data_IF_242919382314
#
_entry.id   IF_242919382314
#
_cell.length_a   1.000
_cell.length_b   1.000
_cell.length_c   1.000
_cell.angle_alpha   90.00
_cell.angle_beta   90.00
_cell.angle_gamma   90.00
#
_symmetry.space_group_name_H-M   'P 1'
#
loop_
_entity.id
_entity.type
_entity.pdbx_description
1 polymer ?
#
# COMPACT_ATOMS: atom_id res chain seq x y z
N UNK A 1 -55.66 -15.81 32.87
CA UNK A 1 -54.86 -16.55 31.91
C UNK A 1 -54.22 -15.92 30.75
N UNK A 2 -54.30 -14.04 30.45
CA UNK A 2 -54.18 -13.30 29.85
C UNK A 2 -52.20 -12.86 29.75
N UNK A 3 -51.75 -13.48 30.65
CA UNK A 3 -49.91 -13.06 30.87
C UNK A 3 -49.53 -13.28 30.13
N UNK A 4 -49.57 -14.87 29.35
CA UNK A 4 -48.93 -15.73 28.80
C UNK A 4 -49.11 -15.09 27.22
N UNK A 5 -49.77 -14.82 26.70
CA UNK A 5 -50.03 -14.04 25.52
C UNK A 5 -49.63 -12.69 25.26
N UNK A 6 -49.97 -12.00 26.09
CA UNK A 6 -49.02 -10.77 26.05
C UNK A 6 -47.47 -10.51 26.05
N UNK A 7 -47.27 -11.96 27.13
CA UNK A 7 -45.67 -11.70 27.09
C UNK A 7 -44.70 -12.65 25.88
N UNK A 8 -45.88 -13.32 25.02
CA UNK A 8 -45.74 -13.90 23.79
C UNK A 8 -45.24 -12.71 22.46
N UNK A 9 -46.21 -11.94 22.51
CA UNK A 9 -46.18 -10.81 21.28
C UNK A 9 -45.38 -10.12 22.27
N UNK A 10 -44.80 -9.85 23.33
CA UNK A 10 -43.80 -8.79 23.35
C UNK A 10 -42.64 -9.96 23.37
N UNK A 11 -42.24 -11.11 23.76
CA UNK A 11 -41.07 -11.99 23.37
C UNK A 11 -41.00 -12.02 21.44
N UNK A 12 -42.20 -12.07 20.85
CA UNK A 12 -41.93 -11.90 19.21
C UNK A 12 -42.17 -10.69 18.80
N UNK A 13 -41.86 -9.24 19.29
CA UNK A 13 -41.88 -8.32 19.28
C UNK A 13 -40.36 -7.55 19.61
N UNK A 14 -39.87 -8.21 20.30
CA UNK A 14 -38.57 -8.30 21.02
C UNK A 14 -37.61 -8.99 20.14
N UNK A 15 -38.23 -10.33 19.57
CA UNK A 15 -37.39 -10.91 18.77
C UNK A 15 -37.17 -10.12 17.68
N UNK A 16 -38.85 -9.54 17.42
CA UNK A 16 -38.46 -8.84 15.20
C UNK A 16 -37.98 -7.49 15.94
N UNK A 17 -37.87 -6.77 16.93
CA UNK A 17 -37.17 -5.78 17.31
C UNK A 17 -35.27 -5.90 17.18
N UNK A 18 -35.13 -6.82 18.01
CA UNK A 18 -33.71 -7.50 18.22
C UNK A 18 -33.66 -8.16 16.90
N UNK A 19 -34.53 -8.77 16.14
CA UNK A 19 -34.11 -9.00 14.56
C UNK A 19 -33.39 -8.01 14.06
N UNK A 20 -33.17 -7.00 14.61
CA UNK A 20 -32.14 -6.00 13.97
C UNK A 20 -31.28 -6.19 14.46
N UNK A 21 -30.61 -7.34 15.50
CA UNK A 21 -29.21 -7.30 15.76
C UNK A 21 -27.99 -7.12 15.02
N UNK A 22 -27.34 -5.94 15.67
CA UNK A 22 -26.48 -5.39 15.05
C UNK A 22 -25.42 -6.74 14.45
N UNK A 23 -24.64 -6.55 13.26
CA UNK A 23 -23.68 -7.05 13.24
C UNK A 23 -22.60 -6.89 13.78
N UNK A 24 -22.55 -7.92 14.47
CA UNK A 24 -20.86 -8.05 15.23
C UNK A 24 -19.82 -8.30 14.39
N UNK A 25 -18.86 -7.68 14.34
CA UNK A 25 -17.72 -7.88 13.76
C UNK A 25 -17.17 -8.65 14.28
N UNK A 26 -16.39 -9.81 14.47
CA UNK A 26 -15.74 -10.94 15.43
C UNK A 26 -13.97 -10.28 15.36
N UNK A 27 -13.25 -10.19 16.68
CA UNK A 27 -12.11 -9.33 16.82
C UNK A 27 -11.09 -10.64 16.31
N UNK A 28 -10.86 -11.59 15.71
CA UNK A 28 -10.11 -12.22 15.15
C UNK A 28 -10.12 -12.08 13.86
N UNK A 29 -11.17 -11.78 12.89
CA UNK A 29 -11.29 -11.30 11.91
C UNK A 29 -10.26 -10.07 11.50
N UNK A 30 -10.54 -9.02 12.27
CA UNK A 30 -9.64 -7.63 11.93
C UNK A 30 -8.11 -7.64 12.65
N UNK A 31 -7.26 -8.81 13.42
CA UNK A 31 -6.30 -9.75 13.34
C UNK A 31 -5.83 -10.37 12.50
N UNK A 32 -6.85 -11.30 12.19
CA UNK A 32 -6.11 -12.09 11.11
C UNK A 32 -5.70 -11.64 9.66
N UNK A 33 -6.95 -10.53 9.24
CA UNK A 33 -6.73 -9.77 8.17
C UNK A 33 -5.59 -8.70 8.11
N UNK A 34 -5.35 -7.93 9.33
CA UNK A 34 -4.78 -6.76 9.54
C UNK A 34 -3.37 -7.73 9.54
N UNK A 35 -2.90 -8.43 10.31
CA UNK A 35 -1.38 -9.09 10.75
C UNK A 35 -1.43 -9.42 8.82
N UNK A 36 -1.87 -10.27 8.54
CA UNK A 36 -1.57 -10.80 7.04
C UNK A 36 -1.28 -9.52 6.40
N UNK A 37 -2.66 -8.73 6.13
CA UNK A 37 -1.83 -8.03 5.27
C UNK A 37 -0.83 -7.02 4.92
N UNK A 38 -0.90 -6.59 6.66
CA UNK A 38 0.27 -5.51 7.68
C UNK A 38 1.52 -6.51 7.04
N UNK A 39 1.47 -7.53 7.56
CA UNK A 39 2.85 -8.71 7.12
C UNK A 39 3.48 -8.47 5.49
N UNK A 40 2.21 -8.92 4.58
CA UNK A 40 2.66 -9.07 3.23
C UNK A 40 2.86 -7.42 2.79
N UNK A 41 2.58 -6.59 3.20
CA UNK A 41 3.03 -5.32 2.86
C UNK A 41 4.65 -5.06 3.01
N UNK A 42 5.12 -5.21 4.70
CA UNK A 42 6.20 -5.04 5.02
C UNK A 42 7.32 -5.75 4.46
N UNK A 43 7.18 -7.17 3.83
CA UNK A 43 8.10 -7.43 3.31
C UNK A 43 7.92 -7.57 1.82
N UNK A 44 7.43 -7.43 1.26
CA UNK A 44 6.95 -6.94 -0.09
C UNK A 44 7.69 -6.99 -1.15
N UNK A 45 9.08 -5.72 -0.50
CA UNK A 45 10.28 -5.49 -1.77
C UNK A 45 11.54 -6.53 -1.20
N UNK A 46 11.33 -7.38 -0.47
CA UNK A 46 12.06 -8.78 0.10
C UNK A 46 11.43 -10.38 -0.63
N UNK A 47 10.54 -10.05 -1.52
CA UNK A 47 10.16 -11.33 -1.33
C UNK A 47 9.42 -11.23 -3.48
N UNK A 48 9.88 -12.31 -3.90
CA UNK A 48 9.48 -13.08 -5.21
C UNK A 48 10.09 -11.04 -6.65
N UNK A 49 11.18 -11.18 -5.72
CA UNK A 49 11.52 -9.70 -6.58
C UNK A 49 12.33 -10.04 -7.86
N UNK A 50 12.73 -8.52 -8.27
CA UNK A 50 13.15 -8.65 -9.98
C UNK A 50 14.31 -10.10 -9.74
N UNK A 51 15.54 -9.57 -8.62
CA UNK A 51 16.11 -10.65 -8.70
C UNK A 51 16.34 -12.19 -8.85
N UNK A 52 14.97 -12.13 -7.99
CA UNK A 52 14.82 -13.67 -7.33
C UNK A 52 14.12 -14.36 -8.59
N UNK A 53 13.16 -13.98 -9.38
CA UNK A 53 12.67 -14.07 -10.36
C UNK A 53 12.64 -13.07 -11.81
N UNK A 54 13.46 -13.56 -12.49
CA UNK A 54 14.29 -12.54 -13.82
C UNK A 54 12.96 -12.39 -14.91
N UNK A 55 12.33 -13.40 -14.86
CA UNK A 55 11.41 -13.27 -16.04
C UNK A 55 10.44 -12.94 -15.50
N UNK A 56 9.85 -11.84 -16.45
CA UNK A 56 8.88 -10.75 -16.65
C UNK A 56 7.07 -11.49 -16.99
N UNK A 57 7.06 -12.44 -17.22
CA UNK A 57 6.25 -13.38 -17.22
C UNK A 57 5.50 -14.58 -16.21
N UNK A 58 6.52 -15.06 -15.70
CA UNK A 58 6.40 -15.83 -14.37
C UNK A 58 6.13 -14.93 -13.42
N UNK A 59 6.49 -13.78 -12.63
CA UNK A 59 6.48 -13.28 -11.75
C UNK A 59 5.56 -12.49 -11.30
N UNK A 60 4.35 -12.30 -12.23
CA UNK A 60 3.05 -12.00 -12.14
C UNK A 60 2.04 -12.94 -11.22
N UNK A 61 2.50 -14.26 -12.13
CA UNK A 61 1.41 -15.64 -11.85
C UNK A 61 2.11 -15.86 -10.12
N UNK A 62 3.71 -15.62 -9.92
CA UNK A 62 3.91 -15.75 -8.86
C UNK A 62 2.76 -15.08 -7.33
N UNK A 63 3.25 -13.63 -7.59
CA UNK A 63 2.19 -13.32 -6.93
C UNK A 63 0.99 -13.34 -6.59
N UNK A 64 0.41 -13.65 -7.89
CA UNK A 64 -1.40 -14.31 -8.07
C UNK A 64 -1.19 -15.01 -6.65
N UNK A 65 -0.12 -16.39 -7.20
CA UNK A 65 -0.36 -17.66 -6.34
C UNK A 65 0.08 -17.15 -5.11
N UNK A 66 0.79 -16.76 -4.22
CA UNK A 66 1.27 -16.27 -3.15
C UNK A 66 0.01 -15.07 -2.45
N UNK A 67 -0.95 -14.40 -3.29
CA UNK A 67 -1.67 -13.46 -2.58
C UNK A 67 -2.95 -14.53 -2.11
N UNK A 68 -3.77 -15.40 -3.52
CA UNK A 68 -4.51 -16.38 -3.46
C UNK A 68 -3.78 -17.22 -1.66
N UNK A 69 -2.83 -17.56 -1.74
CA UNK A 69 -2.47 -18.55 -0.45
C UNK A 69 -3.08 -17.97 0.57
N UNK A 70 -2.00 -16.46 0.92
CA UNK A 70 -2.43 -15.87 2.19
C UNK A 70 -4.05 -15.55 2.46
N UNK A 71 -4.57 -14.81 1.33
CA UNK A 71 -5.90 -14.39 1.22
C UNK A 71 -6.32 -15.86 1.75
N UNK A 72 -6.31 -16.85 0.64
CA UNK A 72 -7.80 -18.09 1.10
C UNK A 72 -7.29 -18.31 2.23
N UNK A 73 -5.94 -18.22 2.73
CA UNK A 73 -6.17 -19.21 3.92
C UNK A 73 -6.30 -18.24 5.24
N UNK A 74 -6.33 -16.97 5.09
CA UNK A 74 -6.99 -16.14 6.17
C UNK A 74 -7.91 -16.22 6.39
N UNK A 75 -8.80 -16.77 4.94
CA UNK A 75 -10.40 -16.22 4.95
C UNK A 75 -11.26 -17.80 5.17
N UNK A 76 -9.95 -18.50 4.83
CA UNK A 76 -10.87 -20.05 5.39
C UNK A 76 -10.69 -20.00 7.04
N UNK A 77 -9.44 -19.64 7.87
CA UNK A 77 -9.39 -19.03 8.74
C UNK A 77 -10.09 -18.96 9.88
N UNK A 78 -10.51 -17.88 9.20
CA UNK A 78 -11.40 -16.73 9.42
C UNK A 78 -12.94 -17.13 9.57
N UNK A 79 -13.22 -18.06 8.45
CA UNK A 79 -14.49 -18.35 8.38
C UNK A 79 -14.51 -19.74 9.59
N UNK A 80 -13.80 -20.54 9.37
CA UNK A 80 -13.94 -21.89 10.32
C UNK A 80 -14.02 -21.05 12.20
N UNK A 81 -13.45 -19.89 12.51
CA UNK A 81 -13.45 -19.38 13.80
C UNK A 81 -14.45 -18.87 14.14
N UNK A 82 -15.18 -18.19 12.89
CA UNK A 82 -16.52 -17.58 13.36
C UNK A 82 -17.75 -17.99 13.54
N UNK A 83 -17.39 -19.25 12.35
CA UNK A 83 -18.43 -20.56 12.53
C UNK A 83 -18.11 -21.07 13.86
N UNK A 84 -17.13 -21.55 14.75
CA UNK A 84 -17.18 -22.11 16.04
C UNK A 84 -17.71 -21.16 16.78
N UNK A 85 -17.50 -19.79 16.57
CA UNK A 85 -17.60 -18.63 17.86
C UNK A 85 -19.30 -18.58 17.33
N UNK A 86 -19.79 -18.53 16.85
CA UNK A 86 -21.25 -18.42 16.68
C UNK A 86 -21.62 -19.73 16.91
N UNK A 87 -21.52 -20.62 16.81
CA UNK A 87 -21.96 -22.14 17.28
C UNK A 87 -21.99 -22.47 18.86
N UNK A 88 -20.96 -21.76 19.14
CA UNK A 88 -20.79 -21.32 20.66
C UNK A 88 -22.01 -20.39 21.48
N UNK A 89 -22.33 -20.12 20.39
CA UNK A 89 -23.71 -18.15 21.48
C UNK A 89 -24.79 -18.95 20.72
N UNK A 90 -25.08 -19.88 20.24
CA UNK A 90 -26.30 -20.31 19.36
C UNK A 90 -26.55 -19.21 18.54
N UNK A 91 -26.32 -18.25 17.71
CA UNK A 91 -26.15 -17.15 16.97
C UNK A 91 -26.25 -18.33 15.54
N UNK A 92 -27.22 -17.72 14.45
CA UNK A 92 -27.59 -18.01 12.89
C UNK A 92 -26.94 -17.14 12.48
N UNK A 93 -26.68 -17.38 11.05
CA UNK A 93 -26.06 -16.53 10.42
C UNK A 93 -27.44 -15.85 9.67
N UNK A 94 -27.41 -14.39 9.82
CA UNK A 94 -28.44 -13.41 9.25
C UNK A 94 -28.25 -13.37 8.42
N UNK A 95 -29.26 -12.57 7.05
CA UNK A 95 -29.22 -13.02 5.44
C UNK A 95 -27.85 -11.52 5.32
N UNK A 96 -28.36 -10.35 5.86
CA UNK A 96 -27.38 -9.40 5.45
C UNK A 96 -25.69 -9.71 6.47
N UNK A 97 -26.12 -10.76 7.10
CA UNK A 97 -23.99 -11.25 7.21
C UNK A 97 -23.77 -11.81 6.08
N UNK A 98 -24.49 -12.44 5.23
CA UNK A 98 -23.92 -13.42 4.29
C UNK A 98 -23.54 -12.42 3.47
N UNK A 99 -24.24 -11.54 2.74
CA UNK A 99 -24.30 -10.38 1.78
C UNK A 99 -23.07 -9.29 2.08
N UNK A 100 -22.74 -9.13 3.31
CA UNK A 100 -21.52 -7.99 3.17
C UNK A 100 -20.19 -8.99 3.33
N UNK A 101 -20.22 -10.52 4.20
CA UNK A 101 -19.08 -11.21 3.62
C UNK A 101 -18.76 -11.12 1.75
N UNK A 102 -19.97 -11.27 1.27
CA UNK A 102 -19.86 -11.42 -0.26
C UNK A 102 -18.86 -10.29 -0.60
N UNK A 103 -19.09 -9.24 -0.29
CA UNK A 103 -19.07 -7.86 -0.80
C UNK A 103 -17.58 -7.78 -0.32
N UNK A 104 -17.19 -8.50 1.14
CA UNK A 104 -15.89 -8.23 1.68
C UNK A 104 -14.87 -9.33 1.02
N UNK A 105 -15.57 -10.79 0.25
CA UNK A 105 -14.58 -11.52 -0.16
C UNK A 105 -14.17 -10.39 -1.73
N UNK A 106 -15.21 -9.83 -2.26
CA UNK A 106 -15.62 -9.29 -3.60
C UNK A 106 -14.07 -7.98 -3.57
N UNK A 107 -14.19 -6.95 -2.07
CA UNK A 107 -13.14 -5.81 -2.62
C UNK A 107 -12.21 -6.55 -2.24
N UNK A 108 -11.42 -7.67 -1.65
CA UNK A 108 -10.34 -8.49 -1.09
C UNK A 108 -9.84 -9.49 -2.66
N UNK A 109 -10.95 -9.94 -3.09
CA UNK A 109 -10.56 -10.03 -4.94
C UNK A 109 -10.12 -8.92 -6.37
N UNK A 110 -10.85 -7.75 -6.03
CA UNK A 110 -10.34 -6.60 -6.12
C UNK A 110 -8.83 -6.22 -5.92
N UNK A 111 -8.81 -6.44 -4.40
CA UNK A 111 -7.09 -5.68 -4.49
C UNK A 111 -6.52 -6.70 -4.97
N UNK A 112 -6.68 -8.06 -4.95
CA UNK A 112 -5.77 -9.40 -5.39
C UNK A 112 -5.69 -9.12 -6.99
N UNK A 113 -6.44 -8.66 -7.55
CA UNK A 113 -6.54 -8.15 -9.05
C UNK A 113 -6.20 -7.07 -9.69
N UNK A 114 -6.00 -5.80 -9.24
CA UNK A 114 -4.99 -4.49 -9.19
C UNK A 114 -3.97 -4.91 -8.78
N UNK A 115 -3.25 -5.84 -7.30
CA UNK A 115 -2.47 -5.91 -7.57
C UNK A 115 -1.38 -7.13 -8.47
N UNK A 116 -2.33 -7.77 -9.29
CA UNK A 116 -1.81 -8.62 -10.67
C UNK A 116 -1.62 -7.74 -12.14
N UNK A 117 -2.61 -6.93 -11.77
CA UNK A 117 -2.46 -6.13 -13.03
C UNK A 117 -1.61 -5.02 -12.92
N UNK A 118 -0.98 -4.55 -11.93
CA UNK A 118 0.36 -3.91 -12.41
C UNK A 118 1.36 -3.84 -12.61
N UNK A 119 1.13 -5.47 -12.87
CA UNK A 119 2.71 -6.47 -13.75
C UNK A 119 2.80 -5.86 -15.17
N UNK A 120 1.01 -5.82 -15.87
CA UNK A 120 0.83 -5.85 -17.18
C UNK A 120 0.54 -4.14 -17.71
N UNK A 121 -0.08 -3.34 -16.45
CA UNK A 121 -1.29 -2.48 -16.68
C UNK A 121 0.06 -1.41 -16.42
N UNK A 122 1.00 -1.32 -15.06
CA UNK A 122 1.57 -0.50 -14.30
C UNK A 122 0.68 0.35 -12.95
N UNK A 123 0.77 1.30 -13.05
CA UNK A 123 0.31 2.01 -11.69
C UNK A 123 0.52 1.28 -10.44
N UNK A 124 1.79 0.82 -10.50
CA UNK A 124 2.03 0.54 -8.79
C UNK A 124 2.34 1.61 -7.74
N UNK A 125 2.25 2.94 -8.19
CA UNK A 125 2.91 3.64 -7.19
C UNK A 125 1.29 4.19 -6.29
N UNK A 126 -0.07 3.62 -6.77
CA UNK A 126 -1.17 4.03 -5.97
C UNK A 126 -1.94 2.92 -5.21
N UNK A 127 -0.86 1.58 -5.06
CA UNK A 127 -1.32 0.04 -4.94
C UNK A 127 -1.75 0.17 -3.40
N UNK A 128 -0.88 1.23 -2.80
CA UNK A 128 -1.16 0.91 -0.84
C UNK A 128 -2.40 1.68 -1.01
N UNK A 129 -2.38 3.02 -1.35
CA UNK A 129 -3.74 3.78 -0.74
C UNK A 129 -5.06 2.83 -1.58
N UNK A 130 -5.07 2.36 -2.84
CA UNK A 130 -6.05 0.81 -3.50
C UNK A 130 -6.42 0.17 -2.49
N UNK A 131 -5.59 -0.28 -1.98
CA UNK A 131 -5.47 -1.26 -0.21
C UNK A 131 -6.06 -0.69 0.83
N UNK A 132 -5.66 0.17 1.06
CA UNK A 132 -6.17 1.09 2.16
C UNK A 132 -7.82 1.29 2.02
N UNK A 133 -8.09 1.74 0.57
CA UNK A 133 -9.29 2.17 0.28
C UNK A 133 -10.39 1.00 0.04
N UNK A 134 -10.53 -0.36 -0.25
CA UNK A 134 -10.57 -1.41 -0.56
C UNK A 134 -11.40 -1.63 1.36
N UNK A 135 -10.56 -1.93 1.79
CA UNK A 135 -10.64 -2.21 3.61
C UNK A 135 -11.54 -1.60 4.03
N UNK A 136 -11.24 -0.01 3.92
CA UNK A 136 -11.75 1.07 4.32
C UNK A 136 -13.08 0.62 3.92
N UNK A 137 -13.59 0.89 2.67
CA UNK A 137 -14.72 0.64 1.89
C UNK A 137 -15.93 -0.13 3.09
N UNK A 138 -14.60 -1.94 2.86
CA UNK A 138 -15.76 -2.76 3.55
C UNK A 138 -15.66 -2.86 4.88
N UNK A 139 -14.70 -2.12 5.79
CA UNK A 139 -15.33 -1.91 7.17
C UNK A 139 -15.82 -0.89 7.07
N UNK A 140 -16.86 0.51 6.15
CA UNK A 140 -17.43 1.24 6.29
C UNK A 140 -18.70 0.58 6.19
N UNK A 141 -18.97 -0.17 4.75
CA UNK A 141 -20.20 -1.21 4.63
C UNK A 141 -20.69 -1.72 6.19
N UNK A 142 -19.61 -2.68 6.50
CA UNK A 142 -20.03 -3.71 7.46
C UNK A 142 -20.53 -2.59 8.60
N UNK A 143 -19.89 -1.32 9.05
CA UNK A 143 -20.64 -0.53 9.86
C UNK A 143 -21.72 0.58 9.86
N UNK A 144 -22.12 0.39 8.97
CA UNK A 144 -23.45 0.59 8.34
C UNK A 144 -24.55 0.01 9.09
N UNK A 145 -24.77 -1.40 9.63
CA UNK A 145 -24.86 -2.55 10.16
C UNK A 145 -24.71 -2.28 11.96
N UNK A 146 -23.99 -1.81 11.69
CA UNK A 146 -23.23 -2.38 13.22
C UNK A 146 -23.38 -1.22 14.45
N UNK A 147 -23.68 -1.28 15.96
CA UNK A 147 -23.56 -0.14 16.59
C UNK A 147 -21.61 0.49 16.77
N UNK A 148 -21.27 -0.65 15.93
CA UNK A 148 -19.53 -0.52 16.58
C UNK A 148 -18.93 0.49 15.92
N UNK A 149 -17.61 1.07 16.22
CA UNK A 149 -17.26 2.22 15.32
C UNK A 149 -16.33 2.03 14.57
N UNK A 150 -16.86 0.68 13.40
CA UNK A 150 -15.98 0.43 12.31
C UNK A 150 -16.45 1.26 11.14
N UNK A 151 -17.84 1.93 11.14
CA UNK A 151 -18.31 2.74 9.92
C UNK A 151 -16.96 3.96 10.08
N UNK A 152 -16.73 4.91 11.41
CA UNK A 152 -15.89 6.02 11.57
C UNK A 152 -14.47 5.19 11.38
N UNK A 153 -13.71 3.73 11.66
CA UNK A 153 -12.49 3.68 11.52
C UNK A 153 -12.43 3.49 9.50
N UNK A 154 -13.42 2.60 9.17
CA UNK A 154 -13.45 2.62 7.66
C UNK A 154 -13.38 4.02 6.43
N UNK A 155 -14.09 4.88 7.17
CA UNK A 155 -14.54 6.35 6.55
C UNK A 155 -13.30 7.17 6.96
N UNK A 156 -12.05 6.89 8.08
CA UNK A 156 -11.10 7.45 8.31
C UNK A 156 -10.29 6.81 7.46
N UNK A 157 -10.08 5.30 6.99
CA UNK A 157 -9.31 4.81 6.10
C UNK A 157 -9.65 5.20 4.71
N UNK A 158 -10.95 5.48 4.49
CA UNK A 158 -11.29 5.67 3.11
C UNK A 158 -10.24 7.06 3.11
N UNK A 159 -10.96 7.99 3.82
CA UNK A 159 -9.72 9.48 3.71
C UNK A 159 -8.25 9.18 3.51
N UNK A 160 -7.63 8.59 4.31
CA UNK A 160 -6.46 8.56 4.28
C UNK A 160 -5.85 8.07 3.13
N UNK A 161 -6.20 7.22 2.43
CA UNK A 161 -6.18 6.36 0.93
C UNK A 161 -5.89 7.39 0.42
N UNK A 162 -7.30 8.09 0.07
CA UNK A 162 -7.56 9.57 -0.19
C UNK A 162 -6.46 10.94 -0.44
N UNK A 163 -6.28 11.04 0.87
CA UNK A 163 -5.06 11.67 1.57
C UNK A 163 -3.59 11.84 0.70
N UNK A 164 -3.09 10.33 0.72
CA UNK A 164 -2.30 9.53 0.72
C UNK A 164 -2.21 9.91 -1.16
N UNK A 165 -2.86 9.96 -2.16
CA UNK A 165 -2.84 10.24 -3.23
C UNK A 165 -3.20 11.95 -3.54
N UNK A 166 -3.97 12.26 -3.64
CA UNK A 166 -3.74 13.92 -2.90
C UNK A 166 -2.33 14.51 -3.04
N UNK A 167 -2.17 13.90 -2.11
CA UNK A 167 -0.67 14.52 -1.23
C UNK A 167 0.70 13.92 -2.39
N UNK A 168 -0.21 13.25 -3.20
CA UNK A 168 1.48 12.49 -4.21
C UNK A 168 2.36 11.53 -3.11
N UNK A 169 1.79 10.82 -1.49
CA UNK A 169 2.99 10.85 -1.10
C UNK A 169 4.16 9.46 -1.90
N UNK A 170 5.39 9.76 -1.46
CA UNK A 170 5.81 8.85 -2.21
C UNK A 170 5.53 7.29 -2.04
N UNK A 171 6.10 6.13 -2.79
CA UNK A 171 5.51 5.07 -3.21
C UNK A 171 6.10 4.27 -1.08
N UNK A 172 6.85 4.25 -0.87
CA UNK A 172 7.41 4.03 0.16
C UNK A 172 6.71 4.24 1.62
N UNK A 173 6.40 5.69 1.47
CA UNK A 173 5.81 6.24 2.77
C UNK A 173 4.46 5.51 3.09
N UNK A 174 3.41 5.75 1.25
CA UNK A 174 2.59 4.71 1.10
C UNK A 174 2.32 3.78 2.17
N UNK A 175 3.57 2.71 1.40
CA UNK A 175 3.75 1.50 1.97
C UNK A 175 4.01 1.03 3.04
N UNK A 176 4.56 2.16 3.72
CA UNK A 176 4.56 2.14 5.39
C UNK A 176 3.57 1.95 6.28
N UNK A 177 3.03 3.14 5.39
CA UNK A 177 1.40 3.36 6.15
C UNK A 177 0.22 2.67 6.41
N UNK A 178 0.40 2.30 5.09
CA UNK A 178 -0.93 0.81 4.84
C UNK A 178 -0.05 -0.45 5.64
N UNK A 179 1.17 -0.40 5.52
CA UNK A 179 2.07 -2.21 6.99
C UNK A 179 1.25 -1.51 8.00
N UNK A 180 1.11 -0.12 8.51
CA UNK A 180 1.35 0.31 9.70
C UNK A 180 -0.22 0.26 10.23
N UNK A 181 -0.82 0.28 9.08
CA UNK A 181 -2.54 0.55 9.26
C UNK A 181 -3.51 -1.08 9.86
N UNK A 182 -2.23 -1.76 8.66
CA UNK A 182 -3.61 -3.27 8.92
C UNK A 182 -2.28 -3.92 9.77
N UNK A 183 -1.05 -3.77 9.95
CA UNK A 183 -0.24 -4.94 11.42
C UNK A 183 -0.82 -4.44 12.37
N UNK A 184 -1.35 -3.04 12.77
CA UNK A 184 -1.29 -2.23 14.17
C UNK A 184 -2.54 -2.13 14.45
N UNK A 185 -3.20 -1.31 13.22
CA UNK A 185 -4.14 -0.46 13.13
C UNK A 185 -5.86 -1.05 13.17
N UNK A 186 -5.61 -2.35 12.01
CA UNK A 186 -6.42 -3.53 12.18
C UNK A 186 -6.79 -4.05 13.88
N UNK A 187 -5.81 -5.10 13.88
CA UNK A 187 -5.52 -5.62 15.49
C UNK A 187 -5.68 -4.69 16.60
N UNK A 188 -5.41 -3.27 16.64
CA UNK A 188 -5.90 -2.60 17.37
C UNK A 188 -7.70 -2.07 17.40
N UNK A 189 -8.00 -1.81 16.48
CA UNK A 189 -9.23 -1.82 16.48
C UNK A 189 -9.98 -3.56 17.07
N UNK A 190 -9.43 -4.23 16.95
CA UNK A 190 -10.11 -5.25 17.28
C UNK A 190 -10.75 -5.21 19.08
N UNK A 191 -9.32 -4.60 19.72
CA UNK A 191 -9.15 -4.15 21.20
C UNK A 191 -10.94 -3.29 21.28
N UNK A 192 -10.61 -2.40 20.78
CA UNK A 192 -11.76 -1.08 20.88
C UNK A 192 -13.36 -1.62 20.78
N UNK A 193 -13.52 -2.07 19.34
CA UNK A 193 -14.58 -2.51 19.08
C UNK A 193 -15.74 -2.74 19.50
N UNK A 194 -15.66 -3.51 20.69
CA UNK A 194 -16.62 -4.06 21.86
C UNK A 194 -17.46 -3.02 22.28
N UNK A 195 -16.73 -1.74 22.70
CA UNK A 195 -17.12 -0.76 23.07
C UNK A 195 -18.16 0.17 22.93
N UNK A 196 -19.38 -0.11 23.88
CA UNK A 196 -20.29 1.01 23.05
C UNK A 196 -19.43 2.63 23.88
N UNK A 197 -20.03 3.24 22.82
CA UNK A 197 -19.55 4.44 23.09
C UNK A 197 -20.43 5.58 22.41
N UNK A 198 -20.56 6.75 23.08
CA UNK A 198 -21.13 8.04 22.92
C UNK A 198 -19.99 8.71 21.98
N UNK A 199 -20.63 9.51 20.64
CA UNK A 199 -20.04 10.09 19.61
C UNK A 199 -18.86 10.64 19.64
N UNK A 200 -18.31 11.68 21.27
CA UNK A 200 -17.03 12.23 21.59
C UNK A 200 -16.26 11.33 21.81
N UNK A 201 -16.71 10.34 22.51
CA UNK A 201 -15.55 8.95 22.42
C UNK A 201 -15.43 7.97 21.95
N UNK A 202 -16.25 7.91 20.88
CA UNK A 202 -15.84 7.11 19.31
C UNK A 202 -14.98 8.38 18.81
N UNK A 203 -15.44 9.85 18.77
CA UNK A 203 -13.93 10.60 17.90
C UNK A 203 -12.69 10.84 18.31
N UNK A 204 -12.45 11.00 20.12
CA UNK A 204 -11.29 11.11 21.01
C UNK A 204 -10.55 9.23 20.45
N UNK A 205 -11.20 8.31 20.90
CA UNK A 205 -10.81 6.96 20.28
C UNK A 205 -10.05 6.55 18.82
N UNK A 206 -11.09 7.50 18.32
CA UNK A 206 -10.85 7.40 16.31
C UNK A 206 -9.39 8.26 16.58
N UNK A 207 -9.60 9.57 17.01
CA UNK A 207 -8.10 10.08 17.05
C UNK A 207 -7.15 9.67 17.77
N UNK A 208 -6.95 8.88 18.78
CA UNK A 208 -5.81 7.95 19.39
C UNK A 208 -5.94 6.88 18.33
N UNK A 209 -7.02 6.43 17.90
CA UNK A 209 -6.17 5.09 16.81
C UNK A 209 -5.57 5.87 16.06
N UNK A 210 -6.03 6.96 15.27
CA UNK A 210 -5.39 7.25 13.82
C UNK A 210 -3.86 7.61 14.44
N UNK A 211 -3.79 8.62 15.73
CA UNK A 211 -2.31 9.04 16.12
C UNK A 211 -1.36 7.72 16.09
N UNK A 212 -1.70 6.17 16.66
CA UNK A 212 -0.67 5.46 16.84
C UNK A 212 -0.40 4.35 16.05
N UNK A 213 -1.22 4.32 14.68
CA UNK A 213 -1.64 4.07 13.26
C UNK A 213 -0.75 4.59 12.68
N UNK A 214 -0.59 5.86 12.22
CA UNK A 214 -0.06 6.86 11.41
C UNK A 214 1.28 7.41 12.24
N UNK A 215 1.14 7.47 13.41
CA UNK A 215 2.34 8.17 13.99
C UNK A 215 3.99 7.30 14.06
N UNK A 216 3.70 6.22 13.92
CA UNK A 216 4.64 5.36 13.99
C UNK A 216 5.79 5.25 12.19
N UNK A 217 4.78 5.04 11.41
CA UNK A 217 5.51 5.56 9.61
C UNK A 217 6.08 7.00 9.88
N UNK A 218 4.98 7.99 10.46
CA UNK A 218 5.34 8.98 9.90
C UNK A 218 6.83 9.50 10.80
N UNK A 219 6.77 8.95 11.93
CA UNK A 219 8.22 9.27 13.19
C UNK A 219 9.74 8.34 12.28
N UNK A 220 9.73 7.33 12.11
CA UNK A 220 10.22 6.23 11.46
C UNK A 220 10.69 6.51 10.04
N UNK A 221 10.11 7.55 9.38
CA UNK A 221 10.61 7.82 8.13
C UNK A 221 11.32 9.47 8.34
N UNK A 222 10.99 10.55 9.36
CA UNK A 222 11.44 11.73 10.17
C UNK A 222 12.28 10.73 10.85
N UNK A 223 12.82 10.02 11.91
CA UNK A 223 14.17 9.25 12.07
C UNK A 223 14.91 8.36 11.32
N UNK A 224 14.19 8.19 10.31
CA UNK A 224 14.98 7.35 9.13
C UNK A 224 15.61 8.36 8.15
N UNK A 225 15.42 10.01 8.68
CA UNK A 225 16.11 11.03 8.16
C UNK A 225 18.10 10.74 8.33
N UNK A 226 18.55 9.59 7.47
CA UNK A 226 19.98 9.22 8.00
C UNK A 226 20.46 10.40 7.44
N UNK A 227 21.43 11.17 8.61
CA UNK A 227 22.81 11.60 8.71
C UNK A 227 23.44 11.13 7.59
N UNK A 228 23.92 12.03 6.65
CA UNK A 228 24.81 11.22 5.54
C UNK A 228 26.01 10.40 6.76
N UNK A 229 26.56 9.76 5.90
CA UNK A 229 27.63 8.90 6.31
C UNK A 229 28.63 10.22 6.15
N UNK A 230 29.77 10.45 7.35
CA UNK A 230 30.34 11.08 7.53
C UNK A 230 31.48 10.74 6.65
N UNK A 231 31.72 10.53 5.70
CA UNK A 231 32.66 10.40 4.47
C UNK A 231 33.25 11.11 3.43
N UNK A 232 34.70 11.52 3.28
CA UNK A 232 34.89 12.25 2.08
C UNK A 232 34.32 12.05 0.89
N UNK A 233 33.77 13.37 0.62
CA UNK A 233 33.22 13.60 -0.92
C UNK A 233 34.17 13.13 -2.00
N UNK A 234 33.91 12.25 -2.77
CA UNK A 234 34.58 11.90 -4.01
C UNK A 234 34.37 12.10 -5.82
N UNK A 235 35.47 12.54 -6.44
CA UNK A 235 35.10 13.30 -7.67
C UNK A 235 34.59 12.04 -8.49
N UNK A 236 33.56 12.12 -9.37
CA UNK A 236 33.40 10.65 -10.44
C UNK A 236 34.53 9.98 -10.82
N UNK A 237 35.63 11.16 -11.31
CA UNK A 237 36.95 10.65 -11.86
C UNK A 237 37.60 9.76 -11.27
N UNK A 238 37.89 10.14 -9.83
CA UNK A 238 38.66 9.25 -8.67
C UNK A 238 37.95 8.06 -7.91
N UNK A 239 36.42 7.75 -8.32
CA UNK A 239 35.84 7.07 -8.25
C UNK A 239 35.76 5.87 -9.20
N UNK A 240 35.88 6.54 -10.92
CA UNK A 240 36.25 5.70 -11.71
C UNK A 240 37.73 5.29 -11.46
N UNK A 241 38.48 5.63 -11.20
CA UNK A 241 40.04 5.34 -10.79
C UNK A 241 40.18 3.99 -10.05
N UNK A 242 39.51 4.13 -8.91
CA UNK A 242 39.46 2.77 -7.89
C UNK A 242 39.77 1.61 -8.64
N UNK A 243 41.39 0.96 -7.60
CA UNK A 243 41.24 -0.24 -8.04
C UNK A 243 40.22 -1.22 -7.28
N UNK A 244 39.59 -0.99 -6.32
CA UNK A 244 39.11 -2.00 -5.31
C UNK A 244 37.43 -0.92 -4.96
N UNK A 245 36.95 -2.03 -4.21
CA UNK A 245 35.19 -1.86 -3.97
C UNK A 245 35.67 -0.68 -2.37
N UNK A 246 34.89 0.40 -2.46
CA UNK A 246 35.21 0.97 -0.69
C UNK A 246 33.55 0.82 -0.16
N UNK A 247 33.70 0.22 0.95
CA UNK A 247 32.37 0.12 1.44
C UNK A 247 31.42 0.92 1.68
N UNK A 248 31.97 2.10 1.83
CA UNK A 248 30.72 3.65 1.51
C UNK A 248 31.75 4.77 1.51
N UNK A 249 30.90 5.25 0.14
CA UNK A 249 31.55 6.38 -0.15
C UNK A 249 30.79 7.48 -0.99
N UNK A 250 30.94 8.83 -0.88
CA UNK A 250 29.89 9.95 -1.79
C UNK A 250 30.68 9.98 -2.84
N UNK A 251 29.98 9.96 -3.81
CA UNK A 251 30.87 10.71 -5.09
C UNK A 251 29.49 11.62 -5.94
N UNK A 252 30.41 12.72 -6.06
CA UNK A 252 30.07 13.93 -6.82
C UNK A 252 30.02 13.27 -8.29
N UNK A 253 28.52 13.51 -8.70
CA UNK A 253 28.48 13.61 -10.26
C UNK A 253 28.12 14.57 -10.91
N UNK A 254 29.45 15.29 -11.91
CA UNK A 254 28.70 16.44 -12.20
C UNK A 254 27.95 17.17 -12.92
N UNK A 255 27.33 18.64 -13.12
CA UNK A 255 26.63 18.55 -14.31
C UNK A 255 26.43 18.47 -15.56
N UNK A 256 26.10 18.43 -16.28
CA UNK A 256 26.22 18.10 -18.25
C UNK A 256 26.70 16.30 -18.03
N UNK A 257 26.93 15.88 -16.86
CA UNK A 257 27.26 14.13 -17.03
C UNK A 257 26.46 13.93 -17.69
N UNK A 258 26.26 13.05 -18.76
CA UNK A 258 25.47 11.88 -19.00
C UNK A 258 25.19 10.54 -18.74
N UNK A 259 23.93 10.35 -18.43
CA UNK A 259 23.19 9.50 -17.69
C UNK A 259 22.58 8.56 -18.73
N UNK A 260 22.98 7.20 -19.18
CA UNK A 260 22.17 6.21 -20.05
C UNK A 260 20.84 5.77 -19.69
N UNK A 261 20.40 5.99 -19.46
CA UNK A 261 18.69 5.22 -19.40
C UNK A 261 18.53 4.67 -20.32
N UNK A 262 18.35 3.34 -20.20
CA UNK A 262 18.13 1.63 -20.69
C UNK A 262 16.52 1.48 -20.53
N UNK A 263 16.15 1.71 -21.76
CA UNK A 263 14.83 1.58 -22.03
C UNK A 263 14.45 -0.03 -22.69
N UNK A 264 13.91 -0.55 -22.10
CA UNK A 264 13.73 -2.25 -22.85
C UNK A 264 11.94 -2.09 -22.97
N UNK A 265 12.02 -2.45 -24.45
CA UNK A 265 10.60 -1.99 -25.20
C UNK A 265 10.12 -3.45 -25.52
N UNK A 266 9.60 -3.90 -24.84
CA UNK A 266 9.12 -5.55 -25.34
C UNK A 266 7.28 -5.47 -26.12
N UNK A 267 7.33 -6.35 -27.17
CA UNK A 267 6.16 -6.46 -27.69
C UNK A 267 5.87 -7.33 -29.58
N UNK A 268 5.37 -7.32 -29.86
CA UNK A 268 5.17 -8.23 -31.45
C UNK A 268 4.65 -7.09 -32.35
N UNK A 269 4.42 -6.12 -31.91
CA UNK A 269 4.02 -4.77 -33.16
C UNK A 269 4.85 -4.01 -33.58
N UNK A 270 6.44 -4.43 -32.35
CA UNK A 270 7.88 -3.63 -33.21
C UNK A 270 8.89 -4.09 -32.69
N UNK A 271 10.26 -4.04 -33.62
CA UNK A 271 11.38 -4.97 -33.90
C UNK A 271 11.95 -4.55 -32.52
N UNK A 272 12.44 -5.19 -31.43
CA UNK A 272 12.75 -5.09 -30.31
C UNK A 272 14.59 -4.56 -30.44
N UNK A 273 14.91 -3.26 -30.07
CA UNK A 273 15.72 -2.88 -30.19
C UNK A 273 16.64 -2.66 -28.74
N UNK A 274 17.66 -3.88 -28.36
CA UNK A 274 18.09 -4.06 -27.52
C UNK A 274 18.97 -3.03 -26.81
N UNK A 275 19.20 -1.87 -27.72
CA UNK A 275 20.05 -0.92 -27.76
C UNK A 275 19.76 0.42 -27.52
N UNK A 276 18.17 0.68 -27.04
CA UNK A 276 17.58 1.81 -26.78
C UNK A 276 18.23 2.24 -25.56
N UNK A 277 19.08 3.87 -25.77
CA UNK A 277 19.25 4.10 -24.65
C UNK A 277 18.89 5.82 -24.78
N UNK A 278 18.24 5.96 -23.82
CA UNK A 278 17.39 7.74 -23.79
C UNK A 278 18.76 8.34 -23.02
N UNK A 279 19.83 9.61 -23.39
CA UNK A 279 21.10 9.89 -22.91
C UNK A 279 19.78 10.86 -22.06
N UNK A 280 20.20 11.26 -20.73
CA UNK A 280 19.68 12.00 -19.62
C UNK A 280 21.31 12.98 -19.41
N UNK A 281 21.27 14.43 -19.32
CA UNK A 281 21.92 15.02 -19.16
C UNK A 281 21.77 15.49 -18.10
N UNK A 282 22.66 15.98 -16.63
CA UNK A 282 22.40 16.65 -15.15
C UNK A 282 22.48 17.94 -15.87
N UNK A 283 21.42 18.56 -15.00
CA UNK A 283 21.30 19.94 -14.81
C UNK A 283 22.09 20.37 -13.85
N UNK A 284 22.20 19.90 -12.68
CA UNK A 284 23.07 20.37 -11.81
C UNK A 284 23.76 18.77 -11.10
N UNK A 285 25.23 19.93 -10.63
CA UNK A 285 25.81 18.56 -9.77
C UNK A 285 25.24 18.21 -8.64
N UNK A 286 24.88 16.37 -8.05
CA UNK A 286 24.94 15.82 -7.14
C UNK A 286 25.91 15.18 -6.50
N UNK A 287 25.57 14.84 -5.41
CA UNK A 287 26.60 13.69 -4.42
C UNK A 287 25.53 12.74 -4.35
N UNK A 288 26.04 11.91 -4.26
CA UNK A 288 25.16 10.54 -4.04
C UNK A 288 26.18 9.32 -3.25
N UNK A 289 25.40 8.67 -2.13
CA UNK A 289 26.21 7.46 -1.56
C UNK A 289 25.92 6.44 -1.94
N UNK A 290 27.22 5.52 -2.27
CA UNK A 290 26.99 4.41 -2.99
C UNK A 290 27.68 3.48 -1.58
N UNK A 291 27.31 2.90 -1.64
CA UNK A 291 27.64 1.43 -0.79
C UNK A 291 27.66 -0.11 -1.48
N UNK A 292 29.15 -0.49 -0.84
CA UNK A 292 29.75 -1.74 -1.99
C UNK A 292 29.83 -1.64 -3.40
N UNK A 293 30.08 -0.43 -4.09
CA UNK A 293 30.01 0.11 -5.29
C UNK A 293 28.60 0.10 -5.69
N UNK A 294 27.74 0.36 -5.02
CA UNK A 294 26.07 0.41 -5.93
C UNK A 294 25.71 1.79 -5.39
N UNK A 295 24.87 2.28 -6.18
CA UNK A 295 24.37 3.34 -5.73
C UNK A 295 23.73 3.44 -4.52
N UNK A 296 23.30 3.97 -3.54
CA UNK A 296 22.39 4.38 -2.62
C UNK A 296 21.39 4.82 -2.98
N UNK A 297 19.66 4.95 -3.02
CA UNK A 297 18.60 6.21 -3.34
C UNK A 297 19.44 7.48 -2.43
N UNK A 298 20.40 7.33 -1.97
CA UNK A 298 20.57 9.02 -0.51
C UNK A 298 21.19 10.01 -2.11
N UNK A 299 20.81 10.94 -2.01
CA UNK A 299 21.42 11.91 -3.12
C UNK A 299 20.91 12.97 -2.54
N UNK A 300 22.07 14.11 -2.69
CA UNK A 300 21.56 15.64 -2.86
C UNK A 300 21.96 16.51 -3.61
N UNK A 301 21.52 17.59 -3.70
CA UNK A 301 22.16 18.66 -4.63
C UNK A 301 23.61 18.77 -3.67
N UNK A 302 24.70 19.23 -4.64
CA UNK A 302 25.74 19.75 -3.99
C UNK A 302 25.66 20.92 -2.60
N UNK A 303 26.01 20.58 -1.55
CA UNK A 303 26.03 21.52 -0.31
C UNK A 303 24.49 21.64 -0.08
N UNK A 304 23.54 20.89 -0.08
CA UNK A 304 22.29 20.56 -0.14
C UNK A 304 22.25 19.47 1.59
N UNK A 305 21.00 19.42 2.10
CA UNK A 305 20.46 18.13 2.86
C UNK A 305 20.76 17.25 1.90
N UNK A 306 20.83 16.06 2.74
CA UNK A 306 20.94 14.52 1.95
C UNK A 306 18.72 14.05 1.56
N UNK A 307 18.92 13.63 1.07
CA UNK A 307 17.43 13.25 0.69
C UNK A 307 17.33 11.65 0.36
N UNK A 308 15.73 11.78 1.15
CA UNK A 308 15.53 9.98 1.36
C UNK A 308 15.56 9.21 0.55
N UNK A 309 16.26 8.45 0.28
CA UNK A 309 16.86 6.78 0.08
C UNK A 309 15.44 6.45 -0.85
N UNK A 310 14.59 6.75 0.40
CA UNK A 310 12.92 6.21 -0.36
C UNK A 310 11.62 7.09 -0.72
N UNK A 311 12.23 8.63 -0.86
CA UNK A 311 11.59 9.66 -1.76
C UNK A 311 11.92 10.06 -3.15
N UNK A 312 12.79 9.20 -3.58
CA UNK A 312 13.75 8.90 -4.81
C UNK A 312 12.62 8.58 -5.97
N UNK A 313 11.11 8.97 -5.91
CA UNK A 313 10.63 8.64 -7.38
C UNK A 313 11.17 9.25 -8.69
N UNK A 314 12.37 9.16 -8.87
CA UNK A 314 13.05 9.96 -9.82
C UNK A 314 13.01 9.58 -11.19
N UNK A 315 11.82 8.93 -11.79
CA UNK A 315 10.93 9.08 -12.88
C UNK A 315 9.63 8.68 -12.63
N UNK A 316 8.78 10.18 -13.07
CA UNK A 316 7.21 10.22 -13.24
C UNK A 316 6.89 10.20 -14.44
N UNK A 317 6.31 9.17 -15.48
CA UNK A 317 5.58 9.43 -16.36
C UNK A 317 4.25 9.50 -16.28
N UNK A 318 3.89 10.99 -16.73
CA UNK A 318 2.37 11.17 -16.43
C UNK A 318 1.21 10.73 -17.46
N UNK A 319 1.91 10.65 -18.27
CA UNK A 319 0.88 10.47 -20.02
C UNK A 319 1.66 9.35 -20.76
N UNK A 320 1.08 8.45 -21.45
CA UNK A 320 2.34 8.35 -22.89
C UNK A 320 0.69 8.03 -24.36
N UNK A 321 0.80 8.97 -25.36
CA UNK A 321 -0.14 8.79 -25.87
C UNK A 321 0.71 8.68 -27.85
N UNK A 322 -0.51 8.01 -28.47
CA UNK A 322 -0.21 7.76 -29.84
C UNK A 322 -0.55 9.11 -30.68
N UNK A 323 -0.64 9.33 -31.10
CA UNK A 323 -0.68 9.79 -32.48
C UNK A 323 -0.77 9.95 -33.75
N UNK A 324 -1.82 10.22 -34.66
CA UNK A 324 -1.34 10.02 -36.28
C UNK A 324 -2.32 10.96 -36.81
N UNK A 325 -1.85 12.00 -37.74
CA UNK A 325 -2.66 12.75 -38.72
C UNK A 325 -2.64 12.74 -39.89
N UNK A 326 -2.99 13.65 -41.25
CA UNK A 326 -3.16 12.81 -42.34
C UNK A 326 -1.35 13.60 -42.84
N UNK A 327 -1.23 13.87 -42.03
CA UNK A 327 0.27 15.34 -42.22
C UNK A 327 1.82 14.82 -41.76
N UNK A 328 1.36 13.58 -40.48
CA UNK A 328 2.33 13.22 -39.95
C UNK A 328 2.25 11.47 -39.97
N UNK A 329 3.60 11.02 -39.66
CA UNK A 329 4.06 9.61 -39.45
C UNK A 329 3.27 9.27 -38.03
N UNK A 330 2.64 7.69 -37.52
CA UNK A 330 2.57 7.62 -36.26
C UNK A 330 3.26 7.59 -35.47
N UNK A 331 3.17 8.68 -34.42
CA UNK A 331 4.04 8.64 -33.10
C UNK A 331 4.08 8.48 -31.67
N UNK A 332 4.55 7.83 -31.21
CA UNK A 332 4.12 7.85 -29.50
C UNK A 332 4.80 8.64 -28.80
N UNK A 333 4.38 9.07 -28.63
CA UNK A 333 5.09 10.71 -27.41
C UNK A 333 4.30 10.24 -26.06
N UNK A 334 5.66 10.61 -25.06
CA UNK A 334 5.83 10.52 -23.59
C UNK A 334 6.53 12.05 -23.08
N UNK A 335 5.84 12.27 -21.46
CA UNK A 335 6.73 13.00 -20.71
C UNK A 335 7.27 12.00 -19.97
N UNK A 336 8.29 12.15 -19.24
CA UNK A 336 8.84 11.69 -18.70
C UNK A 336 9.72 12.69 -17.72
N UNK A 337 9.08 13.36 -16.25
CA UNK A 337 9.58 13.83 -15.54
C UNK A 337 10.57 13.13 -14.69
N UNK A 338 11.99 13.78 -14.54
CA UNK A 338 12.64 13.33 -13.78
C UNK A 338 13.51 14.68 -12.32
N UNK A 339 12.83 13.70 -11.39
CA UNK A 339 12.93 15.51 -10.23
C UNK A 339 13.46 14.74 -8.76
N UNK A 340 14.45 15.40 -8.39
CA UNK A 340 15.20 15.43 -7.15
C UNK A 340 13.76 16.07 -6.12
N UNK A 341 13.08 16.39 -6.48
CA UNK A 341 11.76 17.42 -5.94
C UNK A 341 12.38 18.93 -5.40
N UNK A 342 12.00 19.61 -6.28
CA UNK A 342 12.00 21.05 -5.58
C UNK A 342 10.57 21.81 -6.35
N UNK A 343 9.72 22.01 -5.03
CA UNK A 343 8.31 22.75 -5.04
C UNK A 343 6.95 21.83 -4.89
#
# INVERSE_FOLDING_TARGET
>A
MTNNANQQINAIHNMLSNGHRNLRMEAHSLWLWGLSGGLLLAISDHILTASQIPDLHLRPFAWLALLIVVFGGVAIADWRLTKKVKATRDESWSFIHRQIIKVWWLLISIGVLLTFAIFFFGGGYMIYSAWIILVGLGLFIHGLFSDEMLEWAGGALLIIGILCLSFKLPYQSMKWIAASIFAVGLPLLAIIINQQKIAWQKLACLLAWLLVTILPPILTLRLISNTAPDVPVISLAQFKAQQSVVKTQIVTIPENTLIPVNIQLTGDLFKNNPNLILPLQLNKTIEMVMVDGKPTRQVRFAGDSWRHANEAGWVHIPWIKAEMTPSATPEITTSLIVNLQEK
#
